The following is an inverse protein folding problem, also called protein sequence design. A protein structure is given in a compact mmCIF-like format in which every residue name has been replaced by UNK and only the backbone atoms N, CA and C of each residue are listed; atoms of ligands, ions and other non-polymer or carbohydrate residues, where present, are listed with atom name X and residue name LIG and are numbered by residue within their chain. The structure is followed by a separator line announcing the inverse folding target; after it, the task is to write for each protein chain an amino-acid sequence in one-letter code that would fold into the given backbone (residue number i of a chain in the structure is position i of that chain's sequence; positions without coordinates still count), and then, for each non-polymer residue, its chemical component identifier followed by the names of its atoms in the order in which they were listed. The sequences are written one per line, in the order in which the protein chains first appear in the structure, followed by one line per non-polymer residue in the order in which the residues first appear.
data_IF_148426546158
#
_entry.id   IF_148426546158
#
_cell.length_a   1.000
_cell.length_b   1.000
_cell.length_c   1.000
_cell.angle_alpha   90.00
_cell.angle_beta   90.00
_cell.angle_gamma   90.00
#
_symmetry.space_group_name_H-M   'P 1'
#
loop_
_entity.id
_entity.type
_entity.pdbx_description
1 polymer ?
#
# COMPACT_ATOMS: atom_id res chain seq x y z
N UNK A 1 29.16 -5.62 4.44
CA UNK A 1 28.77 -6.68 5.77
C UNK A 1 27.24 -6.84 5.90
N UNK A 2 26.29 -7.66 5.04
CA UNK A 2 25.08 -7.17 5.42
C UNK A 2 24.31 -8.34 6.17
N UNK A 3 23.69 -8.15 7.28
CA UNK A 3 23.01 -8.96 8.29
C UNK A 3 22.13 -9.11 7.84
N UNK A 4 21.50 -10.51 7.48
CA UNK A 4 20.01 -10.78 6.76
C UNK A 4 19.67 -11.49 7.64
N UNK A 5 18.83 -11.56 8.17
CA UNK A 5 17.88 -12.73 9.47
C UNK A 5 17.41 -13.81 8.63
N UNK A 6 18.02 -15.18 8.35
CA UNK A 6 17.21 -15.95 7.98
C UNK A 6 16.95 -17.40 9.23
N UNK A 7 16.03 -18.35 9.09
CA UNK A 7 14.88 -18.71 9.59
C UNK A 7 16.22 -20.23 9.74
N UNK A 8 17.43 -20.34 8.74
CA UNK A 8 18.31 -21.71 8.54
C UNK A 8 17.66 -22.26 7.41
N UNK A 9 16.55 -21.91 6.44
CA UNK A 9 16.30 -22.13 5.28
C UNK A 9 17.46 -21.56 4.35
N UNK A 10 17.86 -22.57 2.95
CA UNK A 10 18.24 -21.93 2.07
C UNK A 10 17.71 -20.79 1.14
N UNK A 11 18.09 -19.72 0.76
CA UNK A 11 17.64 -18.91 0.22
C UNK A 11 17.77 -19.26 -1.04
N UNK A 12 16.92 -19.58 -1.69
CA UNK A 12 16.55 -19.40 -3.21
C UNK A 12 16.45 -18.24 -3.93
N UNK A 13 18.00 -18.02 -4.70
CA UNK A 13 17.89 -16.72 -5.43
C UNK A 13 17.09 -17.16 -6.70
N UNK A 14 15.63 -15.84 -7.27
CA UNK A 14 15.29 -15.76 -8.06
C UNK A 14 16.34 -15.70 -9.39
N UNK A 15 16.20 -16.44 -10.36
CA UNK A 15 17.54 -15.93 -12.08
C UNK A 15 17.11 -14.68 -12.19
N UNK A 16 18.08 -14.17 -12.24
CA UNK A 16 18.81 -12.40 -12.15
C UNK A 16 18.29 -12.79 -14.12
N UNK A 17 17.19 -11.65 -15.00
CA UNK A 17 17.05 -11.42 -15.70
C UNK A 17 18.04 -10.65 -16.20
N UNK A 18 18.90 -11.49 -17.32
CA UNK A 18 20.33 -10.45 -17.52
C UNK A 18 19.58 -9.05 -18.19
N UNK A 19 19.73 -8.10 -17.86
CA UNK A 19 19.01 -6.82 -18.75
C UNK A 19 20.15 -6.16 -19.76
N UNK A 20 19.83 -7.36 -20.77
CA UNK A 20 21.02 -6.77 -22.12
C UNK A 20 19.71 -4.94 -23.03
N UNK A 21 18.95 -5.20 -22.64
CA UNK A 21 18.34 -4.04 -23.11
C UNK A 21 17.67 -2.92 -22.50
N UNK A 22 18.20 -2.85 -21.30
CA UNK A 22 17.71 -2.20 -20.27
C UNK A 22 18.13 -0.32 -20.91
N UNK A 23 18.83 -0.34 -21.57
CA UNK A 23 19.36 1.17 -21.67
C UNK A 23 18.62 1.72 -22.94
N UNK A 24 18.62 1.29 -24.01
CA UNK A 24 17.65 1.79 -25.40
C UNK A 24 16.25 1.87 -24.09
N UNK A 25 15.91 1.39 -23.84
CA UNK A 25 14.79 1.84 -23.10
C UNK A 25 14.45 3.13 -22.20
N UNK A 26 15.49 3.03 -21.44
CA UNK A 26 15.89 4.40 -20.63
C UNK A 26 16.06 5.54 -21.51
N UNK A 27 17.03 5.60 -22.70
CA UNK A 27 17.01 7.03 -23.33
C UNK A 27 16.18 7.02 -24.19
N UNK A 28 15.10 6.00 -24.80
CA UNK A 28 13.54 6.67 -25.22
C UNK A 28 13.21 7.05 -24.28
N UNK A 29 12.83 6.72 -23.24
CA UNK A 29 12.01 7.58 -22.14
C UNK A 29 12.23 8.73 -21.47
N UNK A 30 13.76 8.86 -21.61
CA UNK A 30 14.11 10.30 -21.49
C UNK A 30 14.00 11.02 -22.52
N UNK A 31 13.92 10.85 -23.78
CA UNK A 31 13.97 11.77 -24.77
C UNK A 31 12.24 12.32 -25.22
N UNK A 32 11.24 11.33 -24.84
CA UNK A 32 10.10 11.26 -24.82
C UNK A 32 9.39 12.96 -23.54
N UNK A 33 10.10 12.43 -22.81
CA UNK A 33 10.03 13.75 -21.14
C UNK A 33 10.37 14.80 -21.74
N UNK A 34 11.83 14.49 -22.90
CA UNK A 34 12.51 16.33 -22.90
C UNK A 34 11.13 16.74 -23.92
N UNK A 35 10.87 16.33 -24.97
CA UNK A 35 9.58 16.83 -25.78
C UNK A 35 8.72 17.16 -25.05
N UNK A 36 7.48 16.38 -24.48
CA UNK A 36 6.79 17.37 -23.46
C UNK A 36 6.80 18.10 -22.42
N UNK A 37 8.35 18.12 -21.95
CA UNK A 37 8.91 19.54 -21.22
C UNK A 37 8.76 20.57 -22.12
N UNK A 38 8.93 20.45 -23.35
CA UNK A 38 9.43 21.64 -24.50
C UNK A 38 7.82 22.14 -24.54
N UNK A 39 6.65 20.88 -25.03
CA UNK A 39 5.49 21.07 -25.42
C UNK A 39 5.08 22.25 -24.07
N UNK A 40 4.86 21.60 -23.26
CA UNK A 40 4.54 22.02 -21.65
C UNK A 40 5.08 23.80 -21.72
N UNK A 41 6.28 24.05 -21.87
CA UNK A 41 7.21 25.19 -21.71
C UNK A 41 6.55 26.43 -23.28
N UNK A 42 5.99 25.84 -24.43
CA UNK A 42 5.50 26.68 -25.16
C UNK A 42 3.93 27.02 -25.30
N UNK A 43 3.07 25.90 -24.66
CA UNK A 43 1.81 26.12 -24.34
C UNK A 43 1.99 27.19 -23.01
N UNK A 44 2.80 27.08 -22.34
CA UNK A 44 2.75 28.21 -21.29
C UNK A 44 3.14 29.74 -21.51
N UNK A 45 4.22 29.73 -22.38
CA UNK A 45 4.49 30.96 -22.80
C UNK A 45 3.43 31.29 -23.91
N UNK A 46 3.08 30.30 -25.03
CA UNK A 46 1.37 30.94 -25.36
C UNK A 46 0.46 31.30 -24.72
N UNK A 47 0.19 30.69 -23.92
CA UNK A 47 -0.98 30.85 -22.72
C UNK A 47 -0.75 32.65 -22.23
N UNK A 48 0.49 32.73 -21.63
CA UNK A 48 1.10 33.95 -20.90
C UNK A 48 0.47 34.98 -21.92
N UNK A 49 1.02 34.66 -22.82
CA UNK A 49 0.71 36.47 -24.24
C UNK A 49 -0.66 36.34 -24.29
N UNK A 50 -1.55 35.18 -24.62
CA UNK A 50 -3.20 35.63 -24.65
C UNK A 50 -3.56 35.68 -23.27
N UNK A 51 -3.54 36.09 -22.34
CA UNK A 51 -3.53 36.51 -20.87
C UNK A 51 -4.36 37.47 -20.87
N UNK A 52 -4.75 38.89 -21.57
CA UNK A 52 -4.94 40.25 -21.68
C UNK A 52 -6.66 40.21 -21.41
N UNK A 53 -7.14 38.80 -21.31
CA UNK A 53 -8.54 38.35 -20.86
C UNK A 53 -7.92 37.76 -19.24
N UNK A 54 -8.69 38.90 -18.81
CA UNK A 54 -8.40 37.79 -17.16
C UNK A 54 -9.07 36.55 -16.51
N UNK A 55 -7.78 35.90 -16.12
CA UNK A 55 -8.30 34.31 -15.66
C UNK A 55 -9.67 34.23 -14.87
N UNK A 56 -9.73 35.35 -14.41
CA UNK A 56 -10.88 35.09 -13.19
C UNK A 56 -12.13 36.03 -13.51
N UNK A 57 -12.25 36.32 -14.62
CA UNK A 57 -13.60 36.99 -15.01
C UNK A 57 -14.65 35.67 -14.93
N UNK A 58 -15.50 35.80 -13.88
CA UNK A 58 -16.63 34.76 -13.80
C UNK A 58 -17.61 34.22 -14.66
N UNK A 59 -17.82 34.94 -15.87
CA UNK A 59 -18.41 34.43 -17.28
C UNK A 59 -17.48 33.73 -18.28
N UNK A 60 -16.36 33.63 -17.76
CA UNK A 60 -15.55 32.37 -18.97
C UNK A 60 -15.90 31.33 -17.99
N UNK A 61 -15.76 30.90 -16.80
CA UNK A 61 -15.78 29.82 -16.04
C UNK A 61 -16.77 28.94 -15.88
N UNK A 62 -17.89 30.42 -15.88
CA UNK A 62 -18.84 29.23 -16.39
C UNK A 62 -19.46 28.61 -17.63
N UNK A 63 -18.58 29.10 -18.58
CA UNK A 63 -19.46 28.50 -19.72
C UNK A 63 -18.06 27.16 -19.83
N UNK A 64 -16.87 27.22 -19.47
CA UNK A 64 -15.94 25.77 -19.35
C UNK A 64 -16.62 24.83 -18.68
N UNK A 65 -17.55 25.08 -17.59
CA UNK A 65 -17.84 23.58 -16.81
C UNK A 65 -19.30 23.10 -17.24
N UNK A 66 -20.27 23.97 -17.69
CA UNK A 66 -21.13 23.52 -18.26
C UNK A 66 -21.66 22.69 -19.11
N UNK A 67 -20.33 21.99 -20.30
CA UNK A 67 -20.16 21.35 -21.00
C UNK A 67 -19.53 19.90 -21.07
N UNK A 68 -18.74 19.77 -19.61
CA UNK A 68 -18.37 18.32 -19.83
C UNK A 68 -19.72 17.64 -19.11
N UNK A 69 -20.19 16.60 -19.60
CA UNK A 69 -20.93 15.55 -19.16
C UNK A 69 -20.10 14.14 -18.71
N UNK A 70 -19.08 14.22 -18.55
CA UNK A 70 -18.39 13.35 -17.91
C UNK A 70 -18.41 13.79 -15.98
N UNK A 71 -19.61 12.77 -15.35
CA UNK A 71 -19.23 13.21 -13.90
C UNK A 71 -17.55 13.28 -13.57
N UNK A 72 -17.75 14.47 -12.77
CA UNK A 72 -16.40 14.68 -12.14
C UNK A 72 -15.73 13.41 -11.09
N UNK A 73 -14.98 13.10 -11.73
CA UNK A 73 -13.95 11.78 -10.64
C UNK A 73 -14.05 12.43 -9.55
N UNK A 74 -13.35 13.50 -9.15
CA UNK A 74 -13.83 14.33 -7.77
C UNK A 74 -14.91 13.91 -6.90
N UNK A 75 -16.27 14.65 -7.11
CA UNK A 75 -17.51 14.49 -7.11
C UNK A 75 -17.47 13.15 -6.26
N UNK A 76 -17.12 12.05 -7.41
CA UNK A 76 -18.05 10.58 -6.96
C UNK A 76 -16.83 10.18 -5.84
N UNK A 77 -15.39 10.93 -5.79
CA UNK A 77 -14.59 10.31 -4.80
C UNK A 77 -15.13 11.02 -3.88
N UNK A 78 -16.09 12.12 -3.56
CA UNK A 78 -16.28 12.78 -2.75
C UNK A 78 -17.50 12.18 -1.51
N UNK A 79 -18.11 11.78 -2.63
CA UNK A 79 -19.14 10.89 -2.03
C UNK A 79 -19.12 9.89 -1.40
N UNK A 80 -18.34 8.44 -2.15
CA UNK A 80 -17.41 7.80 -1.90
C UNK A 80 -16.72 7.63 -0.55
N UNK A 81 -16.25 8.95 0.29
CA UNK A 81 -15.73 9.01 0.96
C UNK A 81 -16.63 9.65 2.18
N UNK A 82 -17.79 10.18 1.92
CA UNK A 82 -18.95 10.48 2.98
C UNK A 82 -19.50 9.42 3.03
N UNK A 83 -19.82 8.19 2.63
CA UNK A 83 -20.54 7.40 2.68
C UNK A 83 -19.71 6.57 3.14
N UNK A 84 -18.76 6.52 3.51
CA UNK A 84 -17.40 5.50 4.68
C UNK A 84 -18.31 5.56 5.53
N UNK A 85 -18.34 4.79 6.36
CA UNK A 85 -18.63 3.73 7.83
C UNK A 85 -17.71 3.62 8.72
N UNK A 86 -17.68 3.10 9.85
CA UNK A 86 -16.37 3.47 10.68
C UNK A 86 -16.81 1.77 10.90
N UNK A 87 -15.92 1.20 10.30
CA UNK A 87 -15.81 -0.42 10.55
C UNK A 87 -14.55 -0.85 11.70
N UNK A 88 -15.18 -0.44 12.95
CA UNK A 88 -14.40 -0.95 14.15
C UNK A 88 -14.07 -2.06 14.45
N UNK A 89 -12.85 -2.72 13.91
CA UNK A 89 -12.22 -3.89 13.96
C UNK A 89 -11.30 -3.86 15.62
N UNK A 90 -11.67 -3.35 16.03
CA UNK A 90 -10.69 -3.06 17.26
C UNK A 90 -10.46 -4.29 18.12
N UNK A 91 -9.66 -5.20 18.39
CA UNK A 91 -9.35 -5.66 19.55
C UNK A 91 -9.34 -7.32 18.89
N UNK A 92 -9.65 -7.51 17.56
CA UNK A 92 -9.48 -9.12 17.08
C UNK A 92 -8.36 -9.23 16.14
N UNK A 93 -7.22 -10.13 16.76
CA UNK A 93 -6.23 -10.58 16.04
C UNK A 93 -6.55 -11.79 14.92
N UNK A 94 -6.69 -11.06 13.36
CA UNK A 94 -6.59 -11.79 12.34
C UNK A 94 -6.37 -13.14 12.18
N UNK A 95 -5.08 -14.00 12.97
CA UNK A 95 -5.29 -14.89 13.31
C UNK A 95 -5.80 -16.02 14.29
N UNK A 96 -6.22 -15.14 15.38
CA UNK A 96 -6.90 -15.70 16.02
C UNK A 96 -8.72 -15.82 15.72
N UNK A 97 -8.88 -16.46 14.64
CA UNK A 97 -10.45 -16.38 14.52
C UNK A 97 -11.40 -16.95 15.76
N UNK A 98 -11.06 -18.54 15.96
CA UNK A 98 -11.76 -19.11 17.06
C UNK A 98 -10.91 -18.69 18.31
N UNK A 99 -11.24 -17.85 18.80
CA UNK A 99 -10.78 -17.11 20.31
C UNK A 99 -10.63 -18.14 21.49
N UNK A 100 -10.63 -19.38 21.60
CA UNK A 100 -10.80 -20.34 22.17
C UNK A 100 -9.78 -20.01 23.47
N UNK A 101 -9.63 -19.34 24.43
CA UNK A 101 -9.06 -18.99 25.81
C UNK A 101 -8.69 -20.29 26.96
N UNK A 102 -9.49 -21.04 26.63
CA UNK A 102 -9.04 -22.73 27.69
C UNK A 102 -7.73 -23.23 26.54
N UNK A 103 -8.16 -23.39 25.36
CA UNK A 103 -7.23 -23.95 24.39
C UNK A 103 -5.59 -23.44 24.72
N UNK A 104 -6.16 -21.63 24.48
CA UNK A 104 -4.61 -21.36 24.50
C UNK A 104 -3.72 -21.30 26.10
N UNK A 105 -4.88 -21.07 27.61
CA UNK A 105 -4.18 -21.74 28.57
C UNK A 105 -3.35 -22.86 28.76
N UNK A 106 -3.98 -24.00 27.81
CA UNK A 106 -3.19 -25.24 27.99
C UNK A 106 -2.13 -25.49 27.32
N UNK A 107 -2.21 -24.59 26.11
CA UNK A 107 -1.13 -24.47 25.60
C UNK A 107 0.12 -24.38 26.04
N UNK A 108 -0.12 -22.80 26.56
CA UNK A 108 0.81 -22.41 27.72
C UNK A 108 1.27 -22.84 28.57
N UNK A 109 0.52 -23.78 28.91
CA UNK A 109 1.18 -24.85 30.65
C UNK A 109 1.83 -26.16 29.90
N UNK A 110 1.30 -26.63 28.77
CA UNK A 110 2.08 -27.65 28.39
C UNK A 110 3.58 -27.37 27.76
N UNK A 111 3.51 -26.15 26.81
CA UNK A 111 4.82 -25.41 26.08
C UNK A 111 5.63 -24.50 26.48
N UNK A 112 4.80 -23.64 27.10
CA UNK A 112 5.19 -21.98 27.37
C UNK A 112 5.80 -22.01 28.55
N UNK A 113 5.14 -22.98 29.75
CA UNK A 113 5.81 -22.71 30.96
C UNK A 113 6.85 -23.47 31.32
N UNK A 114 8.08 -22.97 32.51
CA UNK A 114 9.36 -24.21 32.51
C UNK A 114 8.74 -25.05 33.24
N UNK A 115 9.62 -26.13 33.53
CA UNK A 115 8.99 -27.35 34.82
C UNK A 115 9.17 -27.09 35.71
N UNK A 116 9.87 -26.00 35.96
CA UNK A 116 9.89 -26.18 37.71
C UNK A 116 8.96 -25.05 38.06
N UNK A 117 7.96 -24.65 37.17
CA UNK A 117 6.55 -23.83 37.79
C UNK A 117 5.53 -24.67 37.37
N UNK A 118 5.22 -25.76 37.19
CA UNK A 118 3.78 -26.35 36.94
C UNK A 118 4.65 -27.83 38.06
N UNK A 119 3.66 -26.96 39.42
CA UNK A 119 3.88 -28.33 40.50
C UNK A 119 2.96 -29.71 40.76
N UNK A 120 2.22 -29.60 39.32
CA UNK A 120 1.69 -30.54 39.86
C UNK A 120 1.82 -31.91 38.28
N UNK A 121 2.54 -31.87 38.31
CA UNK A 121 3.16 -32.70 36.53
C UNK A 121 3.83 -34.12 37.70
N UNK A 122 4.35 -34.16 38.26
CA UNK A 122 4.56 -35.13 39.36
C UNK A 122 3.12 -36.38 39.97
N UNK A 123 3.00 -36.96 39.23
CA UNK A 123 2.51 -38.80 39.79
C UNK A 123 2.05 -39.37 38.19
N UNK A 124 3.14 -39.27 37.11
CA UNK A 124 2.69 -40.71 36.44
C UNK A 124 3.67 -42.14 36.96
N UNK A 125 2.68 -42.65 36.90
CA UNK A 125 2.67 -44.50 37.42
C UNK A 125 4.10 -44.90 36.66
N UNK A 126 5.10 -45.12 37.68
CA UNK A 126 5.74 -46.26 37.58
C UNK A 126 5.37 -47.82 38.31
N UNK A 127 4.40 -48.57 38.12
CA UNK A 127 4.27 -49.78 38.41
C UNK A 127 5.21 -50.59 36.84
N UNK A 128 5.73 -51.04 37.51
CA UNK A 128 6.43 -52.78 36.73
C UNK A 128 5.92 -52.96 35.34
#
# INVERSE_FOLDING_TARGET
MDWTWSNGEVCERSPRIQKQNQQQQYALQQQKQQQQNLHNQQMAQQQSLLSESDPWSLDEFGKQFSNSTSMNKREDTYNKISEREMVGQMGRNPFMMENNYLHDVITQDDFLKPISTTGEREKHHNYE
#
